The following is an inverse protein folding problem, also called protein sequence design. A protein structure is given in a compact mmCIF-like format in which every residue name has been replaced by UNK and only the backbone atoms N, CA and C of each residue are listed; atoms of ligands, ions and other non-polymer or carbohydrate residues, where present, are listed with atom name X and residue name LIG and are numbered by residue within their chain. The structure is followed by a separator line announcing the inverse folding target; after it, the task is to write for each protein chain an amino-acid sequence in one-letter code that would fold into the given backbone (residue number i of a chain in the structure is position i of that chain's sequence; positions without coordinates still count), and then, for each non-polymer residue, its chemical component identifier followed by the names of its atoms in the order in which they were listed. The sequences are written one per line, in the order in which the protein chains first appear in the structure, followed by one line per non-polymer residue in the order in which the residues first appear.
data_IF_782935951532
#
_entry.id   IF_782935951532
#
_cell.length_a   1.000
_cell.length_b   1.000
_cell.length_c   1.000
_cell.angle_alpha   90.00
_cell.angle_beta   90.00
_cell.angle_gamma   90.00
#
_symmetry.space_group_name_H-M   'P 1'
#
loop_
_entity.id
_entity.type
_entity.pdbx_description
1 polymer ?
#
# COMPACT_ATOMS: atom_id res chain seq x y z
N UNK A 1 -32.93 -14.01 19.84
CA UNK A 1 -31.41 -13.73 20.07
C UNK A 1 -31.47 -13.00 18.71
N UNK A 2 -31.06 -11.26 18.63
CA UNK A 2 -30.70 -10.95 17.52
C UNK A 2 -29.57 -11.64 16.70
N UNK A 3 -29.40 -12.36 15.44
CA UNK A 3 -28.39 -12.40 14.43
C UNK A 3 -27.25 -11.56 14.61
N UNK A 4 -26.15 -12.13 14.42
CA UNK A 4 -24.92 -11.75 14.71
C UNK A 4 -24.73 -10.88 13.25
N UNK A 5 -24.66 -9.58 12.98
CA UNK A 5 -24.25 -8.71 11.55
C UNK A 5 -22.74 -9.27 11.47
N UNK A 6 -22.05 -9.88 10.21
CA UNK A 6 -21.04 -10.04 9.85
C UNK A 6 -20.68 -9.16 8.87
N UNK A 7 -19.15 -9.04 8.72
CA UNK A 7 -18.48 -8.03 7.11
C UNK A 7 -18.95 -8.33 6.00
N UNK A 8 -19.17 -7.40 5.25
CA UNK A 8 -19.31 -8.14 3.72
C UNK A 8 -18.20 -9.14 3.51
N UNK A 9 -18.40 -10.06 2.73
CA UNK A 9 -17.92 -10.89 2.25
C UNK A 9 -16.52 -10.24 1.15
N UNK A 10 -14.97 -10.38 1.96
CA UNK A 10 -13.99 -9.64 1.17
C UNK A 10 -13.96 -8.48 1.32
N UNK A 11 -14.10 -8.08 1.99
CA UNK A 11 -13.83 -6.55 2.96
C UNK A 11 -13.56 -7.11 4.68
N UNK A 12 -12.80 -7.31 4.82
CA UNK A 12 -12.30 -7.46 6.38
C UNK A 12 -12.07 -6.25 7.08
N UNK A 13 -12.12 -6.69 8.33
CA UNK A 13 -11.69 -5.96 9.48
C UNK A 13 -10.05 -5.82 9.61
N UNK A 14 -9.28 -4.86 9.83
CA UNK A 14 -7.77 -5.18 10.59
C UNK A 14 -7.41 -5.20 11.78
N UNK A 15 -7.26 -5.75 12.49
CA UNK A 15 -7.81 -5.97 13.97
C UNK A 15 -6.16 -5.25 14.63
N UNK A 16 -6.26 -5.26 16.22
CA UNK A 16 -4.99 -4.52 16.80
C UNK A 16 -3.95 -5.37 16.67
N UNK A 17 -4.07 -7.09 16.80
CA UNK A 17 -3.42 -7.86 16.57
C UNK A 17 -2.50 -7.90 15.04
N UNK A 18 -2.56 -7.21 14.22
CA UNK A 18 -2.41 -7.52 12.90
C UNK A 18 -1.83 -5.85 12.16
N UNK A 19 -2.42 -4.77 13.03
CA UNK A 19 -2.18 -3.58 12.25
C UNK A 19 -0.31 -3.20 12.44
N UNK A 20 0.05 -3.79 13.09
CA UNK A 20 1.24 -3.11 13.38
C UNK A 20 2.53 -3.20 11.84
N UNK A 21 1.70 -4.43 11.08
CA UNK A 21 2.95 -4.63 9.79
C UNK A 21 2.25 -3.79 9.00
N UNK A 22 0.42 -3.43 8.53
CA UNK A 22 0.26 -2.09 7.93
C UNK A 22 1.23 -1.04 8.51
N UNK A 23 1.34 -0.45 9.49
CA UNK A 23 1.83 1.00 9.92
C UNK A 23 3.47 0.74 9.93
N UNK A 24 4.03 -0.18 10.30
CA UNK A 24 5.10 -0.68 9.13
C UNK A 24 5.66 0.03 7.89
N UNK A 25 4.66 -0.62 7.13
CA UNK A 25 4.74 -0.76 6.00
C UNK A 25 4.27 0.99 5.42
N UNK A 26 3.32 1.16 5.88
CA UNK A 26 2.83 2.98 5.41
C UNK A 26 3.95 3.99 6.10
N UNK A 27 4.88 3.96 7.21
CA UNK A 27 5.34 4.54 7.59
C UNK A 27 7.03 4.24 6.39
N UNK A 28 7.57 3.29 6.40
CA UNK A 28 8.32 3.20 5.04
C UNK A 28 7.95 3.86 3.90
N UNK A 29 6.93 3.30 3.53
CA UNK A 29 6.65 3.73 2.24
C UNK A 29 6.81 5.52 2.38
N UNK A 30 5.90 6.28 3.03
CA UNK A 30 6.26 7.68 3.66
C UNK A 30 7.70 8.31 3.24
N UNK A 31 8.49 7.64 4.37
CA UNK A 31 9.54 8.20 4.63
C UNK A 31 10.17 7.75 3.06
N UNK A 32 10.10 6.68 2.27
CA UNK A 32 10.70 6.43 0.87
C UNK A 32 9.82 7.77 -0.28
N UNK A 33 8.92 7.69 -0.19
CA UNK A 33 8.64 8.75 -1.28
C UNK A 33 8.94 10.02 -1.00
N UNK A 34 9.17 10.33 0.40
CA UNK A 34 9.58 11.73 1.14
C UNK A 34 11.11 11.97 0.84
N UNK A 35 11.99 11.00 0.61
CA UNK A 35 13.18 10.84 0.20
C UNK A 35 13.65 11.31 -1.34
N UNK A 36 12.33 11.02 -1.85
CA UNK A 36 12.21 11.51 -3.62
C UNK A 36 11.40 12.47 -3.87
N UNK A 37 11.07 13.50 -3.32
CA UNK A 37 10.30 14.09 -2.99
C UNK A 37 8.28 14.42 -3.71
N UNK A 38 8.38 13.09 -3.32
CA UNK A 38 7.00 12.99 -3.61
C UNK A 38 6.15 13.90 -2.39
N UNK A 39 4.89 14.38 -2.97
CA UNK A 39 4.05 14.85 -1.77
C UNK A 39 2.64 14.08 -1.62
N UNK A 40 2.19 13.95 -0.57
CA UNK A 40 0.84 13.13 -0.20
C UNK A 40 -0.28 14.03 -0.86
N UNK A 41 -0.87 13.05 -1.57
CA UNK A 41 -2.38 13.62 -1.85
C UNK A 41 -2.99 12.50 -1.34
N UNK A 42 -4.57 12.68 -0.83
CA UNK A 42 -6.17 12.25 -0.70
C UNK A 42 -6.78 13.08 -1.80
N UNK A 43 -7.21 12.17 -2.15
CA UNK A 43 -8.40 11.85 -3.14
C UNK A 43 -9.83 11.73 -2.44
N UNK A 44 -11.10 11.29 -3.47
CA UNK A 44 -12.51 11.12 -2.82
C UNK A 44 -12.37 9.61 -3.09
N UNK A 45 -13.15 8.76 -2.20
CA UNK A 45 -13.42 7.28 -1.89
C UNK A 45 -14.32 7.32 -3.71
N UNK A 46 -15.19 8.22 -3.66
CA UNK A 46 -16.51 8.07 -4.46
C UNK A 46 -16.25 9.10 -6.09
N UNK A 47 -16.41 9.01 -7.21
CA UNK A 47 -16.01 9.51 -8.23
C UNK A 47 -17.47 9.49 -8.59
N UNK A 48 -17.62 10.46 -10.04
CA UNK A 48 -18.63 9.96 -11.32
C UNK A 48 -18.22 8.70 -12.21
N UNK A 49 -19.41 7.89 -12.32
CA UNK A 49 -18.48 6.48 -12.56
C UNK A 49 -17.68 6.95 -14.44
N UNK A 50 -18.59 7.57 -14.74
CA UNK A 50 -17.60 8.66 -15.90
C UNK A 50 -16.22 8.62 -15.91
N UNK A 51 -15.65 9.13 -14.67
CA UNK A 51 -14.33 9.28 -15.04
C UNK A 51 -13.54 8.04 -14.73
N UNK A 52 -14.29 6.63 -14.55
CA UNK A 52 -13.36 5.37 -14.66
C UNK A 52 -13.36 4.86 -15.85
N UNK A 53 -14.69 4.83 -16.45
CA UNK A 53 -15.40 4.77 -17.48
C UNK A 53 -14.21 5.27 -18.29
N UNK A 54 -14.02 6.15 -18.93
CA UNK A 54 -12.87 7.08 -19.51
C UNK A 54 -11.62 7.07 -19.44
N UNK A 55 -11.02 6.79 -18.30
CA UNK A 55 -9.93 6.44 -17.70
C UNK A 55 -9.34 5.12 -17.97
N UNK A 56 -10.03 4.10 -17.43
CA UNK A 56 -9.67 2.55 -17.26
C UNK A 56 -9.55 1.78 -18.60
N UNK A 57 -10.77 2.67 -19.83
CA UNK A 57 -11.56 1.61 -20.63
C UNK A 57 -12.60 0.90 -20.36
N UNK A 58 -13.55 1.04 -21.03
CA UNK A 58 -14.82 0.07 -21.08
C UNK A 58 -14.50 -1.15 -21.25
N UNK A 59 -13.52 -1.48 -22.04
CA UNK A 59 -13.54 -3.22 -22.66
C UNK A 59 -13.10 -3.39 -21.16
N UNK A 60 -12.52 -3.00 -20.09
CA UNK A 60 -11.56 -3.99 -19.10
C UNK A 60 -12.72 -4.42 -17.87
N UNK A 61 -11.82 -5.46 -17.61
CA UNK A 61 -12.70 -6.34 -16.62
C UNK A 61 -13.59 -5.41 -15.54
N UNK A 62 -12.48 -4.92 -14.79
CA UNK A 62 -12.71 -3.63 -14.28
C UNK A 62 -14.19 -2.82 -14.01
N UNK A 63 -14.52 -2.27 -15.69
CA UNK A 63 -15.33 -1.52 -15.95
C UNK A 63 -16.53 -2.26 -16.25
N UNK A 64 -16.42 -3.48 -16.90
CA UNK A 64 -17.71 -4.39 -17.07
C UNK A 64 -18.13 -5.10 -16.17
N UNK A 65 -17.44 -5.17 -15.28
CA UNK A 65 -17.67 -5.92 -14.19
C UNK A 65 -17.40 -5.86 -12.72
N UNK A 66 -16.07 -5.08 -12.40
CA UNK A 66 -15.76 -5.03 -10.61
C UNK A 66 -16.44 -4.14 -9.74
N UNK A 67 -16.60 -2.77 -10.77
CA UNK A 67 -17.08 -1.41 -9.78
C UNK A 67 -18.23 -1.42 -9.42
N UNK A 68 -18.07 -1.23 -7.79
CA UNK A 68 -19.60 -0.87 -7.00
C UNK A 68 -19.66 0.51 -7.67
N UNK A 69 -20.86 0.39 -8.25
CA UNK A 69 -21.38 1.56 -9.37
C UNK A 69 -23.05 2.02 -8.22
N UNK A 70 -23.41 3.05 -8.14
CA UNK A 70 -24.77 3.05 -7.66
C UNK A 70 -25.22 4.46 -7.65
N UNK A 71 -26.65 5.31 -7.80
CA UNK A 71 -27.22 6.30 -8.21
C UNK A 71 -26.97 6.55 -6.86
N UNK A 72 -27.12 7.76 -6.80
CA UNK A 72 -27.19 8.97 -5.36
C UNK A 72 -28.48 9.53 -5.60
N UNK A 73 -28.90 10.10 -4.97
CA UNK A 73 -30.43 11.17 -4.49
C UNK A 73 -30.39 12.32 -5.17
N UNK A 74 -29.81 12.39 -5.99
CA UNK A 74 -29.65 13.89 -7.30
C UNK A 74 -29.77 12.95 -8.69
N UNK A 75 -29.72 11.42 -8.58
CA UNK A 75 -29.77 10.72 -10.19
C UNK A 75 -28.46 10.57 -10.43
N UNK A 76 -27.34 10.92 -9.98
CA UNK A 76 -25.75 11.10 -10.46
C UNK A 76 -25.15 9.49 -10.45
N UNK A 77 -24.39 8.96 -11.05
CA UNK A 77 -23.90 7.86 -11.42
C UNK A 77 -22.61 7.33 -10.99
N UNK A 78 -22.35 7.21 -9.52
CA UNK A 78 -21.36 7.38 -8.51
C UNK A 78 -20.47 6.22 -8.56
N UNK A 79 -19.36 5.77 -8.38
CA UNK A 79 -18.77 4.52 -8.33
C UNK A 79 -17.75 4.82 -7.13
N UNK A 80 -17.32 3.67 -6.05
CA UNK A 80 -16.30 3.30 -5.65
C UNK A 80 -15.00 3.36 -6.23
N UNK A 81 -14.42 3.97 -6.28
CA UNK A 81 -13.10 3.69 -6.86
C UNK A 81 -12.06 2.59 -6.99
N UNK A 82 -11.73 1.88 -8.58
CA UNK A 82 -11.69 0.96 -8.22
C UNK A 82 -10.05 0.65 -8.23
N UNK A 83 -9.52 2.05 -8.35
CA UNK A 83 -7.88 2.59 -8.25
C UNK A 83 -8.00 4.03 -8.07
N UNK A 84 -6.25 4.49 -7.86
CA UNK A 84 -6.91 5.82 -7.56
C UNK A 84 -5.85 7.09 -8.64
N UNK A 85 -5.07 6.42 -9.82
CA UNK A 85 -4.76 7.05 -10.54
C UNK A 85 -5.68 8.24 -11.56
N UNK A 86 -6.82 7.46 -11.72
CA UNK A 86 -7.99 8.51 -12.31
C UNK A 86 -8.09 9.31 -11.60
N UNK A 87 -8.12 9.52 -9.73
CA UNK A 87 -8.53 10.40 -8.81
C UNK A 87 -8.01 11.30 -8.98
N UNK A 88 -6.22 11.32 -9.01
CA UNK A 88 -5.13 11.93 -8.81
C UNK A 88 -4.96 12.84 -10.14
N UNK A 89 -5.41 12.19 -11.26
CA UNK A 89 -5.31 13.09 -12.09
C UNK A 89 -6.28 13.85 -12.54
N UNK A 90 -7.45 13.54 -12.56
CA UNK A 90 -9.21 14.17 -12.12
C UNK A 90 -8.69 15.59 -10.97
N UNK A 91 -8.28 15.26 -9.90
CA UNK A 91 -7.36 16.13 -8.81
C UNK A 91 -6.57 17.36 -9.69
N UNK A 92 -5.49 16.80 -10.34
CA UNK A 92 -4.26 17.57 -11.00
C UNK A 92 -4.94 18.70 -12.05
N UNK A 93 -6.31 17.74 -12.53
CA UNK A 93 -6.82 18.97 -13.63
C UNK A 93 -7.99 20.11 -13.17
N UNK A 94 -8.75 19.40 -12.18
CA UNK A 94 -9.22 20.34 -11.35
C UNK A 94 -9.49 21.45 -10.96
N UNK A 95 -7.80 21.17 -9.83
CA UNK A 95 -7.39 22.15 -8.94
C UNK A 95 -5.98 23.13 -9.60
N UNK A 96 -6.48 22.73 -11.22
CA UNK A 96 -5.23 23.35 -11.60
C UNK A 96 -3.69 23.06 -11.61
N UNK A 97 -3.14 22.16 -10.97
CA UNK A 97 -1.72 22.02 -10.67
C UNK A 97 -1.03 21.79 -12.10
N UNK A 98 -1.75 21.52 -12.84
CA UNK A 98 -0.84 21.09 -14.34
C UNK A 98 -0.26 22.23 -15.12
N UNK A 99 -0.93 23.62 -14.88
CA UNK A 99 -0.16 24.34 -15.65
C UNK A 99 1.24 24.91 -15.39
N UNK A 100 1.68 24.49 -16.49
CA UNK A 100 3.21 24.75 -16.30
C UNK A 100 4.35 24.45 -15.18
N UNK A 101 3.67 23.20 -14.16
CA UNK A 101 4.56 22.59 -12.76
C UNK A 101 5.01 21.28 -13.53
N UNK A 102 5.50 20.40 -12.49
CA UNK A 102 5.94 18.88 -12.87
C UNK A 102 5.26 18.53 -10.91
N UNK A 103 4.86 17.48 -11.09
CA UNK A 103 4.40 17.07 -9.82
C UNK A 103 4.92 15.51 -9.54
N UNK A 104 5.16 15.39 -8.06
CA UNK A 104 5.31 13.82 -7.48
C UNK A 104 4.08 13.51 -6.60
N UNK A 105 3.31 13.02 -7.02
CA UNK A 105 2.79 12.63 -6.21
C UNK A 105 2.46 11.35 -5.86
N UNK A 106 1.72 10.82 -4.20
CA UNK A 106 1.80 9.91 -3.65
C UNK A 106 0.50 9.71 -2.80
N UNK A 107 -0.02 8.65 -2.75
CA UNK A 107 -1.85 8.31 -1.48
C UNK A 107 -1.73 6.81 -1.34
N UNK A 108 -1.99 7.05 -0.42
CA UNK A 108 -2.49 5.43 0.36
C UNK A 108 -3.75 5.62 0.70
N UNK A 109 -4.45 4.75 0.54
CA UNK A 109 -6.28 4.28 0.69
C UNK A 109 -6.87 3.15 0.36
N UNK A 110 -8.21 2.79 0.73
CA UNK A 110 -8.92 1.85 0.25
C UNK A 110 -9.26 1.92 -1.10
N UNK A 111 -9.09 0.47 -2.07
CA UNK A 111 -9.96 0.82 -3.22
C UNK A 111 -10.88 -0.37 -3.04
N UNK A 112 -11.61 -0.57 -4.39
CA UNK A 112 -13.13 -1.38 -4.55
C UNK A 112 -12.94 -2.27 -5.97
N UNK A 113 -13.09 -3.70 -5.69
CA UNK A 113 -13.39 -4.33 -7.08
C UNK A 113 -13.97 -5.24 -6.47
N UNK A 114 -15.22 -5.75 -7.03
CA UNK A 114 -16.26 -6.96 -6.84
C UNK A 114 -15.73 -7.93 -7.84
N UNK A 115 -14.59 -8.20 -6.98
CA UNK A 115 -13.75 -9.74 -7.89
C UNK A 115 -14.37 -10.78 -6.89
N UNK A 116 -13.68 -12.20 -6.67
CA UNK A 116 -13.73 -13.08 -6.38
C UNK A 116 -12.92 -13.27 -5.30
N UNK A 117 -13.60 -13.31 -4.13
CA UNK A 117 -12.32 -13.34 -2.73
C UNK A 117 -11.31 -14.57 -3.11
N UNK A 118 -10.38 -14.07 -2.56
CA UNK A 118 -9.19 -14.83 -2.54
C UNK A 118 -8.15 -14.13 -1.44
N UNK A 119 -7.02 -15.34 -1.02
CA UNK A 119 -5.66 -14.64 -0.70
C UNK A 119 -4.79 -13.76 -1.48
N UNK A 120 -4.95 -12.61 -0.70
CA UNK A 120 -4.39 -11.38 -1.52
C UNK A 120 -5.33 -10.40 -2.94
N UNK A 121 -6.61 -10.72 -2.44
CA UNK A 121 -7.36 -10.43 -3.51
C UNK A 121 -8.81 -10.34 -2.95
N UNK A 122 -9.20 -9.31 -2.73
CA UNK A 122 -10.23 -8.73 -1.84
C UNK A 122 -11.21 -7.60 -2.50
N UNK A 123 -12.36 -7.50 -1.89
CA UNK A 123 -13.77 -6.06 -2.76
C UNK A 123 -13.28 -4.89 -1.85
N UNK A 124 -13.12 -4.55 -1.02
CA UNK A 124 -12.03 -3.58 -0.51
C UNK A 124 -10.72 -4.18 0.07
N UNK A 125 -9.52 -3.48 -0.69
CA UNK A 125 -8.07 -3.65 -0.28
C UNK A 125 -7.67 -2.02 -0.40
N UNK A 126 -6.47 -2.12 -0.20
CA UNK A 126 -5.73 -0.97 0.01
C UNK A 126 -4.14 -0.47 -0.59
N UNK A 127 -4.54 0.34 -1.68
CA UNK A 127 -2.93 0.62 -2.55
C UNK A 127 -1.90 1.76 -2.11
N UNK A 128 -0.96 1.49 -2.31
CA UNK A 128 -0.11 2.78 -2.09
C UNK A 128 -0.32 3.15 -3.53
N UNK A 129 -0.39 4.45 -4.14
CA UNK A 129 -0.32 4.62 -5.34
C UNK A 129 0.58 5.56 -5.66
N UNK A 130 1.84 5.97 -6.83
CA UNK A 130 2.64 6.93 -6.95
C UNK A 130 3.12 7.24 -7.98
N UNK A 131 2.55 9.16 -8.26
CA UNK A 131 2.38 9.42 -9.68
C UNK A 131 3.35 10.43 -9.74
N UNK A 132 4.27 10.16 -10.94
CA UNK A 132 4.85 11.42 -11.91
C UNK A 132 4.31 12.48 -13.02
N UNK A 133 3.60 13.56 -13.14
CA UNK A 133 3.40 14.28 -14.08
C UNK A 133 3.65 14.81 -14.11
N UNK A 134 3.97 15.13 -15.50
CA UNK A 134 4.37 16.27 -16.45
C UNK A 134 6.40 15.78 -16.49
N UNK A 135 6.42 14.49 -16.86
CA UNK A 135 8.04 14.46 -16.74
C UNK A 135 8.17 13.19 -18.07
N UNK A 136 8.99 13.66 -19.13
CA UNK A 136 8.67 13.24 -20.24
C UNK A 136 9.92 12.07 -20.46
N UNK A 137 11.03 11.98 -20.06
CA UNK A 137 12.17 10.80 -19.90
C UNK A 137 12.00 9.74 -19.40
N UNK A 138 12.46 8.84 -20.01
CA UNK A 138 12.75 7.80 -18.76
C UNK A 138 13.43 7.65 -17.64
N UNK A 139 14.17 8.64 -17.67
CA UNK A 139 14.55 8.88 -16.05
C UNK A 139 13.85 8.75 -15.11
N UNK A 140 12.75 9.51 -15.09
CA UNK A 140 11.65 9.51 -13.90
C UNK A 140 10.61 8.06 -14.18
N UNK A 141 11.30 6.88 -15.16
CA UNK A 141 10.45 5.64 -14.71
C UNK A 141 11.34 5.11 -14.36
N UNK A 142 12.67 5.23 -14.50
CA UNK A 142 13.60 4.84 -13.69
C UNK A 142 13.40 5.15 -11.93
N UNK A 143 13.47 6.27 -11.91
CA UNK A 143 13.50 6.67 -10.54
C UNK A 143 12.13 6.02 -9.74
N UNK A 144 10.94 6.30 -10.56
CA UNK A 144 9.79 4.98 -9.83
C UNK A 144 10.22 3.80 -9.43
N UNK A 145 10.88 2.80 -10.60
CA UNK A 145 11.29 1.56 -10.00
C UNK A 145 12.73 1.55 -8.98
N UNK A 146 13.32 2.59 -8.93
CA UNK A 146 14.76 2.36 -8.24
C UNK A 146 13.85 3.09 -6.94
N UNK A 147 12.94 3.59 -6.83
CA UNK A 147 11.62 3.97 -5.60
C UNK A 147 11.01 2.47 -4.77
N UNK A 148 10.58 1.63 -5.81
CA UNK A 148 10.07 0.34 -5.56
C UNK A 148 10.69 -0.66 -4.52
N UNK A 149 12.84 -0.57 -5.50
CA UNK A 149 13.10 -1.29 -5.05
C UNK A 149 13.92 -0.95 -3.58
N UNK A 150 14.07 -0.12 -2.96
CA UNK A 150 14.45 0.95 -2.21
C UNK A 150 13.53 0.62 -1.05
N UNK A 151 12.36 0.42 -1.49
CA UNK A 151 11.09 0.23 -0.23
C UNK A 151 11.59 -0.78 -0.03
N UNK A 152 11.64 -2.04 -0.83
CA UNK A 152 11.58 -3.18 -1.07
C UNK A 152 13.23 -3.90 0.19
N UNK A 153 14.26 -3.10 -0.29
CA UNK A 153 15.07 -3.05 0.85
C UNK A 153 15.24 -2.55 2.44
N UNK A 154 14.42 -1.28 2.30
CA UNK A 154 13.93 -0.96 3.89
C UNK A 154 12.98 -1.71 4.71
N UNK A 155 12.08 -2.32 4.19
CA UNK A 155 11.18 -3.65 4.51
C UNK A 155 11.78 -5.19 4.47
N UNK A 156 12.66 -5.34 4.10
CA UNK A 156 14.06 -6.23 4.27
C UNK A 156 13.62 -7.50 3.39
N UNK A 157 12.36 -6.82 2.21
CA UNK A 157 11.95 -8.31 1.76
C UNK A 157 13.01 -8.39 0.56
N UNK A 158 12.90 -9.93 0.24
CA UNK A 158 13.80 -10.59 -0.79
C UNK A 158 12.96 -11.47 -1.36
N UNK A 159 13.41 -11.85 -2.39
CA UNK A 159 12.54 -13.01 -3.92
C UNK A 159 11.32 -12.05 -4.74
N UNK A 160 11.51 -10.89 -4.53
CA UNK A 160 10.87 -9.79 -5.68
C UNK A 160 11.81 -9.57 -6.80
N UNK A 161 11.14 -10.12 -7.78
CA UNK A 161 11.82 -9.55 -9.04
C UNK A 161 11.32 -8.69 -10.03
N UNK A 162 11.96 -8.08 -10.84
CA UNK A 162 11.45 -6.92 -11.76
C UNK A 162 11.22 -7.77 -13.19
N UNK A 163 9.77 -7.41 -13.40
CA UNK A 163 10.04 -7.34 -14.93
C UNK A 163 9.44 -6.36 -16.19
N UNK A 164 10.22 -5.70 -16.96
CA UNK A 164 10.05 -4.86 -17.84
C UNK A 164 9.38 -4.85 -19.02
N UNK A 165 8.89 -3.96 -19.72
CA UNK A 165 8.25 -4.04 -21.17
C UNK A 165 8.19 -2.67 -21.58
N UNK A 166 7.75 -2.49 -23.10
CA UNK A 166 7.13 -1.19 -23.52
C UNK A 166 6.18 -1.88 -24.53
N UNK A 167 5.07 -1.00 -24.62
CA UNK A 167 3.50 -1.31 -24.94
C UNK A 167 4.10 0.07 -25.97
N UNK A 168 4.65 1.05 -26.55
CA UNK A 168 4.86 1.76 -27.74
C UNK A 168 4.14 2.98 -27.59
N UNK A 169 4.34 4.06 -28.14
CA UNK A 169 3.11 4.68 -28.53
C UNK A 169 1.83 4.07 -28.96
N UNK A 170 0.71 5.13 -28.90
CA UNK A 170 -0.69 4.44 -29.40
C UNK A 170 -0.50 4.65 -30.77
N UNK A 171 0.36 4.78 -31.51
CA UNK A 171 0.19 4.66 -33.48
C UNK A 171 1.07 3.38 -33.54
N UNK A 172 1.98 2.66 -32.41
CA UNK A 172 2.86 1.92 -33.10
C UNK A 172 2.00 0.87 -32.14
N UNK A 173 1.48 0.41 -31.23
CA UNK A 173 0.38 -0.41 -30.67
C UNK A 173 -0.85 -0.24 -31.22
N UNK A 174 -1.44 0.78 -32.70
CA UNK A 174 -2.61 0.65 -33.29
C UNK A 174 -1.83 -0.29 -34.54
N UNK A 175 -0.29 -0.36 -34.72
CA UNK A 175 -0.21 -1.11 -36.31
C UNK A 175 0.02 -2.37 -35.38
N UNK A 176 0.21 -2.88 -34.26
CA UNK A 176 0.62 -4.01 -33.67
C UNK A 176 -0.76 -4.43 -33.57
N UNK A 177 -2.13 -3.55 -33.19
CA UNK A 177 -2.89 -4.44 -32.58
C UNK A 177 -3.42 -5.43 -34.09
N UNK A 178 -3.29 -4.90 -35.24
CA UNK A 178 -3.86 -5.20 -36.27
C UNK A 178 -3.01 -6.39 -36.79
N UNK A 179 -1.69 -6.65 -37.14
CA UNK A 179 -0.97 -7.96 -36.26
C UNK A 179 -1.62 -8.83 -35.72
N UNK A 180 -1.65 -8.27 -34.38
CA UNK A 180 -2.19 -9.50 -33.52
C UNK A 180 -3.57 -9.72 -33.51
N UNK A 181 -4.44 -9.27 -34.06
CA UNK A 181 -5.88 -9.57 -34.66
C UNK A 181 -5.83 -10.12 -35.85
N UNK A 182 -5.01 -10.15 -36.83
CA UNK A 182 -4.85 -10.94 -38.18
C UNK A 182 -4.31 -12.23 -37.86
N UNK A 183 -3.02 -12.37 -36.29
CA UNK A 183 -2.84 -13.63 -36.52
C UNK A 183 -3.94 -14.31 -35.36
N UNK A 184 -4.67 -13.57 -34.38
CA UNK A 184 -5.51 -14.62 -33.35
C UNK A 184 -6.64 -15.23 -34.41
N UNK A 185 -6.99 -14.56 -35.53
CA UNK A 185 -8.37 -14.48 -35.90
C UNK A 185 -8.04 -15.92 -36.91
N UNK A 186 -6.74 -15.93 -37.50
CA UNK A 186 -6.26 -17.49 -37.91
C UNK A 186 -6.09 -18.68 -37.18
N UNK A 187 -6.04 -18.67 -35.77
CA UNK A 187 -6.59 -19.40 -34.71
C UNK A 187 -7.42 -19.21 -33.53
N UNK A 188 -8.38 -18.72 -34.74
CA UNK A 188 -9.84 -18.76 -33.58
C UNK A 188 -10.71 -19.77 -32.99
N UNK A 189 -10.21 -20.93 -33.39
CA UNK A 189 -10.90 -21.89 -32.98
C UNK A 189 -10.10 -22.40 -31.35
N UNK A 190 -9.05 -22.08 -31.30
CA UNK A 190 -7.91 -22.01 -29.86
C UNK A 190 -8.40 -21.02 -28.89
N UNK A 191 -8.98 -20.00 -29.35
CA UNK A 191 -9.14 -19.12 -28.12
C UNK A 191 -10.89 -19.19 -27.74
N UNK A 192 -10.77 -19.25 -26.13
CA UNK A 192 -11.56 -19.35 -25.03
C UNK A 192 -13.22 -18.43 -25.48
N UNK A 193 -13.79 -18.35 -24.98
CA UNK A 193 -15.23 -17.53 -25.21
C UNK A 193 -14.54 -16.16 -24.92
N UNK A 194 -14.07 -15.68 -23.34
CA UNK A 194 -13.63 -14.41 -23.76
C UNK A 194 -12.27 -14.19 -24.41
N UNK A 195 -11.59 -14.42 -24.65
CA UNK A 195 -10.66 -13.93 -25.65
C UNK A 195 -10.99 -13.92 -27.30
N UNK A 196 -12.25 -14.62 -27.54
CA UNK A 196 -13.15 -14.11 -28.49
C UNK A 196 -13.61 -12.58 -28.53
N UNK A 197 -14.35 -12.60 -27.44
CA UNK A 197 -15.03 -11.37 -27.27
C UNK A 197 -13.58 -10.42 -27.31
N UNK A 198 -12.58 -10.07 -26.41
CA UNK A 198 -11.60 -9.67 -26.60
C UNK A 198 -10.67 -9.24 -27.56
N UNK A 199 -11.14 -10.07 -28.75
CA UNK A 199 -10.52 -10.19 -30.46
C UNK A 199 -11.10 -8.60 -30.95
N UNK A 200 -11.94 -8.24 -30.92
CA UNK A 200 -12.84 -7.36 -30.93
C UNK A 200 -12.61 -5.86 -30.15
N UNK A 201 -12.44 -5.81 -29.21
CA UNK A 201 -12.33 -4.95 -28.04
C UNK A 201 -11.01 -4.66 -27.89
N UNK A 202 -10.17 -5.13 -27.14
CA UNK A 202 -8.61 -5.11 -26.64
C UNK A 202 -8.04 -6.69 -26.68
N UNK A 203 -7.59 -6.51 -27.83
CA UNK A 203 -6.70 -7.86 -28.49
C UNK A 203 -5.39 -8.15 -27.67
N UNK A 204 -4.90 -7.39 -27.05
CA UNK A 204 -3.69 -7.27 -26.03
C UNK A 204 -4.09 -8.35 -25.28
N UNK A 205 -5.27 -7.76 -24.51
CA UNK A 205 -5.73 -8.82 -23.47
C UNK A 205 -5.84 -10.34 -23.80
N UNK A 206 -5.35 -10.49 -24.61
CA UNK A 206 -5.21 -12.11 -25.01
C UNK A 206 -4.18 -12.71 -24.50
N UNK A 207 -2.92 -11.62 -24.48
CA UNK A 207 -1.87 -12.29 -24.62
C UNK A 207 -1.68 -12.40 -22.43
N UNK A 208 -2.34 -12.19 -22.04
CA UNK A 208 -2.45 -12.24 -20.27
C UNK A 208 -3.22 -13.17 -19.93
N UNK A 209 -4.10 -13.95 -21.25
CA UNK A 209 -4.85 -15.00 -20.37
C UNK A 209 -3.69 -15.99 -19.81
N UNK A 210 -4.42 -16.70 -18.69
CA UNK A 210 -4.07 -17.87 -17.58
C UNK A 210 -4.62 -19.06 -18.59
N UNK A 211 -5.48 -19.21 -19.52
CA UNK A 211 -5.74 -20.25 -19.74
C UNK A 211 -4.77 -21.41 -20.44
N UNK A 212 -4.69 -22.45 -19.65
CA UNK A 212 -3.58 -23.61 -20.23
C UNK A 212 -3.51 -24.05 -21.65
N UNK A 213 -4.83 -24.27 -22.03
CA UNK A 213 -5.15 -24.57 -23.57
C UNK A 213 -4.64 -23.29 -24.66
N UNK A 214 -4.43 -22.15 -24.26
CA UNK A 214 -4.19 -21.26 -25.11
C UNK A 214 -2.60 -20.72 -25.22
N UNK A 215 -1.37 -21.51 -23.81
CA UNK A 215 -0.49 -21.29 -23.65
C UNK A 215 0.47 -21.44 -25.37
N UNK A 216 0.06 -22.47 -25.69
CA UNK A 216 1.21 -22.35 -27.39
C UNK A 216 0.72 -21.47 -28.04
N UNK A 217 -0.83 -21.07 -28.61
CA UNK A 217 -0.69 -19.48 -29.32
C UNK A 217 -0.36 -18.58 -28.65
N UNK A 218 -0.34 -18.62 -27.51
CA UNK A 218 0.38 -16.80 -26.90
C UNK A 218 1.69 -16.99 -27.09
N UNK A 219 2.28 -18.10 -26.66
CA UNK A 219 3.79 -17.93 -27.09
C UNK A 219 3.98 -18.06 -28.50
N UNK A 220 3.21 -18.03 -29.27
CA UNK A 220 3.87 -18.07 -30.68
C UNK A 220 2.80 -16.81 -31.36
N UNK A 221 3.08 -15.93 -30.60
CA UNK A 221 2.15 -14.65 -31.00
C UNK A 221 2.92 -13.64 -31.39
N UNK A 222 3.17 -12.59 -32.47
CA UNK A 222 4.13 -12.17 -32.78
C UNK A 222 4.34 -11.32 -31.18
N UNK A 223 5.72 -10.80 -31.72
CA UNK A 223 6.07 -10.18 -30.14
C UNK A 223 5.94 -8.33 -30.18
N UNK A 224 5.02 -7.51 -29.42
CA UNK A 224 5.27 -5.46 -29.49
C UNK A 224 6.29 -5.55 -30.00
N UNK A 225 7.53 -6.12 -28.98
CA UNK A 225 8.90 -5.62 -29.44
C UNK A 225 9.49 -5.50 -30.66
N UNK A 226 8.80 -6.03 -31.40
CA UNK A 226 9.18 -6.10 -32.73
C UNK A 226 8.77 -5.17 -33.56
N UNK A 227 7.77 -4.45 -33.02
CA UNK A 227 7.12 -3.53 -33.96
C UNK A 227 7.16 -2.05 -33.08
N UNK A 228 7.95 -1.94 -32.39
CA UNK A 228 8.49 -0.43 -31.49
C UNK A 228 8.81 0.54 -32.49
N UNK A 229 8.14 1.73 -32.39
CA UNK A 229 8.92 2.49 -32.80
C UNK A 229 9.91 3.08 -32.57
N UNK A 230 10.71 3.97 -33.23
CA UNK A 230 12.43 4.33 -33.41
C UNK A 230 12.52 4.71 -31.50
N UNK A 231 11.26 6.17 -31.44
CA UNK A 231 11.16 6.99 -29.99
C UNK A 231 10.49 5.88 -28.74
N UNK A 232 10.14 4.84 -28.51
CA UNK A 232 10.38 3.91 -28.02
C UNK A 232 11.44 2.84 -27.46
N UNK A 233 11.86 2.33 -28.60
CA UNK A 233 12.97 1.58 -28.69
C UNK A 233 13.94 2.32 -27.62
N UNK A 234 14.31 3.68 -28.14
CA UNK A 234 15.48 4.32 -27.55
C UNK A 234 14.91 4.70 -26.11
N UNK A 235 13.78 5.09 -25.73
CA UNK A 235 12.69 5.24 -24.43
C UNK A 235 13.45 4.06 -23.62
N UNK A 236 13.36 2.88 -24.37
CA UNK A 236 13.08 1.44 -23.43
C UNK A 236 14.60 1.55 -23.19
N UNK A 237 15.70 1.63 -23.99
CA UNK A 237 16.78 1.18 -24.01
C UNK A 237 17.16 2.10 -22.93
N UNK A 238 17.28 3.58 -22.66
CA UNK A 238 17.56 4.25 -22.12
C UNK A 238 16.84 4.04 -20.47
N UNK A 239 15.91 3.35 -20.76
CA UNK A 239 15.37 3.11 -18.86
C UNK A 239 16.31 2.04 -18.55
N UNK A 240 16.33 1.20 -19.52
CA UNK A 240 17.33 -0.30 -19.31
C UNK A 240 18.35 0.33 -18.86
N UNK A 241 19.32 0.85 -19.20
CA UNK A 241 20.54 1.48 -19.25
C UNK A 241 20.62 2.20 -17.74
N UNK A 242 19.61 2.80 -17.68
CA UNK A 242 19.64 3.45 -16.23
C UNK A 242 19.28 2.16 -15.27
N UNK A 243 18.37 1.34 -15.13
CA UNK A 243 18.84 0.74 -14.17
C UNK A 243 19.71 -0.13 -13.80
N UNK A 244 20.57 -0.98 -14.72
CA UNK A 244 21.90 -1.31 -15.31
C UNK A 244 22.78 -0.63 -14.49
N UNK A 245 23.23 0.77 -14.57
CA UNK A 245 23.60 1.74 -13.55
C UNK A 245 23.61 1.71 -12.37
N UNK A 246 22.40 1.59 -11.96
CA UNK A 246 22.17 1.29 -10.56
C UNK A 246 21.94 0.21 -9.68
N UNK A 247 22.24 -0.72 -11.04
CA UNK A 247 22.68 -2.03 -10.26
C UNK A 247 21.55 -2.59 -9.95
N UNK A 248 20.20 -2.36 -10.61
CA UNK A 248 18.71 -3.22 -10.38
C UNK A 248 18.63 -4.19 -11.01
N UNK A 249 18.30 -5.10 -10.96
CA UNK A 249 18.21 -6.84 -11.57
C UNK A 249 16.88 -6.38 -12.28
N UNK A 250 16.75 -6.59 -13.51
CA UNK A 250 15.14 -7.29 -14.07
C UNK A 250 15.22 -8.05 -15.14
N UNK A 251 14.30 -8.24 -15.56
CA UNK A 251 14.07 -9.30 -16.65
C UNK A 251 13.02 -8.45 -17.59
N UNK A 252 13.12 -8.57 -19.11
CA UNK A 252 12.40 -7.82 -20.33
C UNK A 252 11.21 -9.19 -20.51
N UNK A 253 9.66 -8.91 -20.30
CA UNK A 253 9.02 -9.69 -20.75
C UNK A 253 8.20 -8.87 -21.75
N UNK A 254 8.50 -9.64 -22.80
CA UNK A 254 7.56 -8.75 -24.26
C UNK A 254 6.03 -9.36 -24.12
N UNK A 255 5.90 -9.97 -23.38
CA UNK A 255 4.56 -10.73 -22.81
C UNK A 255 3.72 -9.80 -21.91
N UNK A 256 4.78 -8.68 -21.17
CA UNK A 256 3.90 -8.62 -20.30
C UNK A 256 2.68 -6.94 -20.54
N UNK A 257 1.72 -6.98 -20.38
CA UNK A 257 1.06 -6.40 -21.06
C UNK A 257 0.05 -5.96 -19.31
N UNK A 258 -0.91 -4.47 -19.63
CA UNK A 258 -1.31 -4.27 -18.49
C UNK A 258 -3.11 -4.63 -18.22
N UNK A 259 -3.70 -4.26 -17.21
CA UNK A 259 -5.30 -4.68 -17.05
C UNK A 259 -5.56 -3.46 -17.40
N UNK A 260 -4.96 -2.13 -17.46
CA UNK A 260 -6.03 -1.13 -17.71
C UNK A 260 -5.29 -0.46 -19.40
N UNK A 261 -5.84 0.28 -19.59
CA UNK A 261 -5.73 0.76 -21.33
C UNK A 261 -5.23 2.05 -21.16
N UNK A 262 -5.25 2.70 -20.00
CA UNK A 262 -3.96 3.75 -20.62
C UNK A 262 -2.48 3.88 -20.89
N UNK A 263 -2.22 2.87 -20.47
CA UNK A 263 -0.73 2.64 -20.52
C UNK A 263 -0.18 2.55 -22.28
N UNK A 264 1.13 3.60 -22.15
CA UNK A 264 1.95 3.28 -23.14
C UNK A 264 3.40 3.58 -22.56
N UNK A 265 3.95 3.15 -23.73
CA UNK A 265 5.99 2.94 -23.52
C UNK A 265 5.96 2.38 -22.40
N UNK A 266 6.48 2.29 -21.29
CA UNK A 266 7.10 1.89 -20.42
C UNK A 266 5.92 0.96 -19.29
N UNK A 267 6.05 -0.15 -19.50
CA UNK A 267 5.69 -0.73 -18.00
C UNK A 267 6.44 -1.99 -17.30
N UNK A 268 6.14 -2.17 -16.16
CA UNK A 268 6.66 -3.04 -15.22
C UNK A 268 6.14 -3.59 -13.85
N UNK A 269 6.39 -4.35 -13.76
CA UNK A 269 5.96 -5.60 -12.71
C UNK A 269 6.83 -6.06 -11.79
N UNK A 270 6.24 -5.87 -10.26
CA UNK A 270 7.32 -6.36 -9.71
C UNK A 270 6.78 -7.91 -8.99
N UNK A 271 7.13 -9.01 -9.23
CA UNK A 271 6.56 -10.62 -8.96
C UNK A 271 6.98 -11.09 -7.78
N UNK A 272 6.54 -11.87 -6.96
CA UNK A 272 6.93 -12.81 -6.48
C UNK A 272 6.25 -14.17 -5.89
N UNK A 273 6.99 -15.18 -6.00
CA UNK A 273 6.56 -16.20 -5.87
C UNK A 273 5.80 -16.72 -4.65
N UNK A 274 6.09 -16.24 -3.50
CA UNK A 274 5.94 -16.61 -2.33
C UNK A 274 3.87 -15.65 -1.88
N UNK A 275 3.17 -15.56 -3.29
CA UNK A 275 1.84 -15.37 -3.16
C UNK A 275 1.23 -16.36 -4.16
N UNK A 276 1.67 -17.05 -4.36
CA UNK A 276 1.06 -18.26 -5.40
C UNK A 276 0.51 -17.54 -6.50
N UNK A 277 -0.54 -17.94 -6.89
CA UNK A 277 -1.19 -17.59 -8.32
C UNK A 277 -1.23 -15.73 -8.21
N UNK A 278 -1.31 -15.05 -7.37
CA UNK A 278 -1.69 -13.62 -7.35
C UNK A 278 0.16 -12.66 -7.10
N UNK A 279 0.99 -13.57 -8.14
CA UNK A 279 2.70 -12.75 -7.45
C UNK A 279 2.96 -11.85 -8.20
N UNK A 280 1.77 -10.77 -8.54
CA UNK A 280 2.35 -8.95 -8.63
C UNK A 280 2.23 -8.80 -7.40
N UNK A 281 3.55 -7.70 -6.58
CA UNK A 281 2.75 -7.15 -5.55
C UNK A 281 2.78 -5.55 -5.99
N UNK A 282 4.02 -5.54 -7.13
CA UNK A 282 3.52 -3.52 -6.64
C UNK A 282 3.60 -3.59 -8.77
N UNK A 283 2.95 -3.00 -9.76
CA UNK A 283 2.67 -2.48 -11.25
C UNK A 283 2.41 -1.17 -11.30
N UNK A 284 3.07 -1.23 -12.33
CA UNK A 284 3.21 0.49 -12.79
C UNK A 284 3.64 0.67 -14.13
N UNK A 285 3.55 1.96 -14.88
CA UNK A 285 3.70 2.55 -16.13
C UNK A 285 3.51 3.57 -16.51
N UNK A 286 4.09 4.33 -17.76
CA UNK A 286 3.41 5.41 -18.39
C UNK A 286 2.56 5.12 -18.93
N UNK A 287 1.66 6.51 -18.96
CA UNK A 287 -0.04 7.08 -19.33
C UNK A 287 0.00 8.44 -20.27
N UNK A 288 1.05 8.82 -20.55
CA UNK A 288 1.29 9.88 -21.81
C UNK A 288 -0.23 10.54 -21.88
N UNK A 289 -1.48 9.63 -22.40
CA UNK A 289 -2.63 10.29 -22.83
C UNK A 289 -3.62 10.37 -21.71
N UNK A 290 -3.78 9.96 -20.31
CA UNK A 290 -4.65 9.73 -19.94
C UNK A 290 -5.36 11.16 -19.26
N UNK A 291 -3.95 12.39 -19.26
CA UNK A 291 -4.43 13.54 -18.67
C UNK A 291 -5.74 13.88 -19.93
N UNK A 292 -5.10 13.81 -21.19
CA UNK A 292 -5.71 14.56 -21.97
C UNK A 292 -7.29 13.74 -22.45
N UNK A 293 -7.49 12.41 -22.00
CA UNK A 293 -8.71 11.82 -22.48
C UNK A 293 -9.52 12.30 -20.78
N UNK A 294 -8.60 12.76 -20.05
CA UNK A 294 -9.67 12.99 -18.86
C UNK A 294 -10.11 15.06 -18.93
N UNK A 295 -9.65 15.24 -20.15
CA UNK A 295 -9.59 16.46 -20.60
C UNK A 295 -9.27 18.03 -20.03
N UNK A 296 -7.59 17.37 -19.72
CA UNK A 296 -6.37 17.87 -19.36
C UNK A 296 -5.74 18.41 -20.63
N UNK A 297 -4.54 18.95 -20.38
CA UNK A 297 -3.83 19.28 -22.12
C UNK A 297 -2.85 17.61 -21.50
N UNK A 298 -2.34 17.92 -23.17
CA UNK A 298 -1.65 16.50 -23.05
C UNK A 298 -0.34 16.72 -22.18
N UNK A 299 -0.42 15.49 -21.32
CA UNK A 299 0.64 15.82 -20.20
C UNK A 299 1.50 14.74 -20.18
N UNK A 300 2.85 14.10 -19.80
CA UNK A 300 3.25 13.02 -19.92
C UNK A 300 3.37 12.25 -18.74
N UNK A 301 3.07 10.96 -18.24
CA UNK A 301 2.84 10.78 -16.73
C UNK A 301 3.37 9.32 -16.61
N UNK A 302 4.01 8.91 -14.93
CA UNK A 302 4.12 7.69 -15.06
C UNK A 302 3.83 7.39 -13.85
N UNK A 303 3.42 6.23 -13.47
CA UNK A 303 3.53 5.90 -11.99
C UNK A 303 3.21 4.31 -11.78
N UNK A 304 3.12 3.66 -10.22
CA UNK A 304 2.47 2.75 -9.96
C UNK A 304 1.75 2.55 -8.61
N UNK A 305 1.18 1.58 -8.74
CA UNK A 305 0.31 0.88 -7.63
C UNK A 305 0.97 -0.54 -7.24
N UNK A 306 0.67 -0.71 -5.72
CA UNK A 306 1.23 -1.64 -4.47
C UNK A 306 0.22 -1.43 -3.76
N UNK A 307 -0.59 -2.99 -3.72
CA UNK A 307 -1.12 -3.77 -2.62
C UNK A 307 -0.77 -3.83 -1.80
N UNK A 308 -1.51 -3.36 -0.89
CA UNK A 308 -0.74 -2.80 0.50
C UNK A 308 -0.99 -4.22 1.28
N UNK A 309 -2.01 -5.00 1.10
CA UNK A 309 -2.07 -6.64 1.88
C UNK A 309 -1.16 -7.63 1.38
N UNK A 310 -0.77 -7.98 -0.20
CA UNK A 310 0.28 -8.62 -0.67
C UNK A 310 1.63 -8.54 0.44
N UNK A 311 2.12 -6.99 0.30
CA UNK A 311 3.27 -6.97 0.75
C UNK A 311 3.09 -7.45 2.75
N UNK A 312 2.07 -6.74 3.37
CA UNK A 312 2.01 -6.99 4.64
C UNK A 312 1.84 -8.71 4.79
N UNK A 313 1.57 -9.59 3.53
CA UNK A 313 1.64 -10.79 3.84
C UNK A 313 3.12 -11.48 3.26
N UNK A 314 3.65 -10.88 2.64
CA UNK A 314 5.03 -10.90 2.55
C UNK A 314 6.02 -10.63 4.18
N UNK A 315 5.36 -9.22 4.31
CA UNK A 315 6.13 -9.06 5.76
C UNK A 315 5.90 -10.04 6.98
N UNK A 316 4.73 -10.68 7.18
CA UNK A 316 4.30 -11.60 7.86
C UNK A 316 4.91 -12.85 7.82
N UNK A 317 5.42 -13.51 6.52
CA UNK A 317 6.35 -14.43 6.09
C UNK A 317 7.34 -14.42 6.08
N UNK A 318 7.93 -12.89 6.30
CA UNK A 318 9.57 -13.36 6.20
C UNK A 318 10.07 -12.76 7.61
N UNK A 319 8.78 -12.52 8.63
CA UNK A 319 9.13 -12.90 10.10
C UNK A 319 9.70 -11.06 10.19
N UNK A 320 9.07 -10.03 9.46
CA UNK A 320 9.59 -8.61 9.25
C UNK A 320 8.77 -7.54 9.72
N UNK A 321 7.36 -8.23 10.69
CA UNK A 321 6.33 -7.17 11.57
C UNK A 321 7.48 -6.96 12.50
N UNK A 322 7.23 -5.44 12.65
CA UNK A 322 7.64 -5.20 14.24
C UNK A 322 6.59 -5.76 15.49
N UNK A 323 7.33 -5.97 16.72
CA UNK A 323 5.91 -6.46 17.67
C UNK A 323 5.41 -4.85 17.72
N UNK A 324 4.30 -5.38 18.22
CA UNK A 324 2.84 -4.57 18.50
C UNK A 324 3.82 -3.66 19.86
N UNK A 325 3.29 -2.25 19.92
CA UNK A 325 3.83 -1.56 20.88
C UNK A 325 3.03 -1.76 22.21
N UNK A 326 3.51 -1.91 23.04
CA UNK A 326 3.12 -2.70 24.03
C UNK A 326 2.86 -1.23 25.21
N UNK A 327 2.30 -1.16 26.22
CA UNK A 327 2.66 0.29 26.75
C UNK A 327 4.01 0.06 27.78
N UNK A 328 4.62 1.47 28.00
CA UNK A 328 5.98 1.28 28.65
C UNK A 328 6.13 1.43 29.80
N UNK A 329 4.65 2.05 30.60
CA UNK A 329 4.20 2.21 31.96
C UNK A 329 2.77 1.59 32.23
N UNK A 330 2.69 0.52 33.33
CA UNK A 330 1.42 0.38 33.73
C UNK A 330 1.19 1.30 34.71
N UNK A 331 0.12 1.81 35.18
CA UNK A 331 -0.27 2.54 36.42
C UNK A 331 -1.32 2.00 37.38
N UNK A 332 -0.96 1.08 38.28
CA UNK A 332 -1.70 0.26 39.47
C UNK A 332 -2.23 1.08 40.34
N UNK A 333 -3.32 0.92 40.46
CA UNK A 333 -4.26 1.92 41.73
C UNK A 333 -4.32 0.76 42.86
N UNK A 334 -3.71 1.68 44.46
CA UNK A 334 -4.47 0.62 45.38
C UNK A 334 -4.57 1.21 46.39
N UNK A 335 -5.88 1.66 46.05
CA UNK A 335 -7.01 2.64 47.43
C UNK A 335 -7.88 3.43 46.62
N UNK A 336 -8.26 4.62 46.94
CA UNK A 336 -9.06 5.31 47.08
C UNK A 336 -8.75 6.71 45.71
N UNK A 337 -7.83 6.72 46.06
CA UNK A 337 -7.27 8.16 45.17
C UNK A 337 -6.99 8.08 43.98
N UNK A 338 -7.91 7.18 43.09
CA UNK A 338 -7.99 7.09 41.86
C UNK A 338 -7.96 8.13 41.06
N UNK A 339 -8.92 9.46 41.22
CA UNK A 339 -8.75 10.55 40.44
C UNK A 339 -7.54 11.73 40.63
N UNK A 340 -6.67 10.95 41.75
CA UNK A 340 -5.27 11.49 41.85
C UNK A 340 -4.76 10.97 41.10
N UNK A 341 -4.80 9.84 41.05
CA UNK A 341 -2.91 9.27 40.07
C UNK A 341 -3.55 9.23 38.84
N UNK A 342 -5.07 9.53 38.16
CA UNK A 342 -5.06 9.62 36.78
C UNK A 342 -4.56 11.37 36.49
N UNK A 343 -4.97 12.15 37.41
CA UNK A 343 -3.90 13.02 37.01
C UNK A 343 -2.57 13.54 36.96
N UNK A 344 -1.69 12.94 37.92
CA UNK A 344 -0.55 12.30 37.70
C UNK A 344 -0.11 11.50 36.37
N UNK A 345 -1.03 10.65 36.17
CA UNK A 345 -0.88 9.58 34.61
C UNK A 345 -0.96 10.75 33.44
N UNK A 346 -1.53 12.08 33.48
CA UNK A 346 -1.80 12.84 32.38
C UNK A 346 -0.53 13.92 32.77
N UNK A 347 0.07 14.38 33.93
CA UNK A 347 0.88 15.06 33.50
C UNK A 347 2.17 14.13 33.43
N UNK A 348 2.59 13.02 33.51
CA UNK A 348 3.41 12.03 32.58
C UNK A 348 2.94 12.06 31.09
N UNK A 349 2.19 11.97 30.68
CA UNK A 349 1.84 11.94 29.36
C UNK A 349 2.38 12.95 29.03
N UNK A 350 2.06 14.38 29.26
CA UNK A 350 2.65 15.66 29.18
C UNK A 350 4.04 15.95 29.24
N UNK A 351 4.69 15.26 29.83
CA UNK A 351 6.08 15.23 30.25
C UNK A 351 7.07 13.96 29.49
N UNK A 352 6.26 13.14 29.27
CA UNK A 352 7.22 12.46 28.44
C UNK A 352 5.87 11.57 27.29
N UNK A 353 5.68 12.66 26.60
CA UNK A 353 4.92 11.82 25.09
C UNK A 353 4.90 11.13 24.26
N UNK A 354 6.28 10.74 24.19
CA UNK A 354 7.13 9.46 23.57
C UNK A 354 6.73 8.19 24.23
N UNK A 355 6.23 8.04 25.10
CA UNK A 355 6.26 7.45 25.81
C UNK A 355 4.64 6.83 25.91
N UNK A 356 4.31 5.49 26.03
CA UNK A 356 2.52 5.17 26.63
C UNK A 356 2.59 4.42 27.96
N UNK A 357 1.79 5.47 28.54
CA UNK A 357 0.71 4.92 30.13
C UNK A 357 -0.56 4.28 29.33
N UNK A 358 -0.77 3.34 30.12
CA UNK A 358 -1.92 2.33 30.25
C UNK A 358 -1.86 2.61 31.68
N UNK A 359 -3.43 3.12 32.15
CA UNK A 359 -4.02 3.62 33.49
C UNK A 359 -4.58 2.13 33.94
N UNK A 360 -4.49 1.44 35.11
CA UNK A 360 -5.47 0.49 34.76
C UNK A 360 -7.00 1.09 35.26
N UNK A 361 -8.05 1.07 34.52
CA UNK A 361 -9.26 1.54 34.46
C UNK A 361 -10.52 0.30 35.32
N UNK A 362 -11.88 0.63 35.78
CA UNK A 362 -12.35 -0.53 36.02
C UNK A 362 -11.82 -1.08 37.77
N UNK A 363 -10.77 -0.34 38.39
CA UNK A 363 -10.38 -1.23 39.71
C UNK A 363 -10.29 -2.41 39.44
N UNK A 364 -10.57 -3.48 41.07
CA UNK A 364 -10.00 -4.76 41.06
C UNK A 364 -9.06 -4.37 42.01
N UNK A 365 -8.56 -6.06 42.38
CA UNK A 365 -7.92 -6.05 43.56
C UNK A 365 -6.38 -6.17 42.56
N UNK A 366 -5.51 -5.89 43.45
CA UNK A 366 -3.73 -5.42 43.31
C UNK A 366 -3.38 -6.59 42.45
N UNK A 367 -3.79 -7.97 42.77
CA UNK A 367 -3.35 -9.25 42.54
C UNK A 367 -3.80 -8.91 40.66
N UNK A 368 -5.15 -8.58 40.63
CA UNK A 368 -5.69 -8.74 39.22
C UNK A 368 -5.04 -7.70 38.19
N UNK A 369 -5.01 -6.71 38.95
CA UNK A 369 -4.17 -5.17 38.50
C UNK A 369 -3.11 -5.58 38.01
N UNK A 370 -2.26 -6.41 38.47
CA UNK A 370 -0.79 -6.90 38.47
C UNK A 370 -1.01 -7.52 36.82
N UNK A 371 -1.59 -8.82 36.98
CA UNK A 371 -1.46 -9.47 36.10
C UNK A 371 -2.21 -8.99 35.14
N UNK A 372 -3.16 -8.03 34.54
CA UNK A 372 -3.34 -7.08 33.28
C UNK A 372 -1.89 -6.12 33.09
N UNK A 373 -1.26 -6.01 34.20
CA UNK A 373 0.00 -5.14 33.96
C UNK A 373 0.82 -5.99 33.34
N UNK A 374 0.89 -7.05 33.76
CA UNK A 374 1.57 -8.04 32.61
C UNK A 374 1.66 -8.70 31.63
N UNK A 375 0.31 -8.77 31.26
CA UNK A 375 -0.65 -9.00 30.11
C UNK A 375 -0.07 -7.99 29.02
N UNK A 376 -0.07 -6.57 29.50
CA UNK A 376 -0.15 -5.42 28.77
C UNK A 376 1.01 -5.40 28.04
N UNK A 377 1.80 -6.10 28.05
CA UNK A 377 3.77 -6.16 27.93
C UNK A 377 4.38 -5.12 28.36
N UNK A 378 3.68 -4.41 29.43
CA UNK A 378 4.50 -2.91 29.98
C UNK A 378 5.98 -3.14 30.52
N UNK A 379 7.39 -2.69 30.40
CA UNK A 379 8.37 -2.56 31.05
C UNK A 379 8.28 -2.43 32.13
N UNK A 380 7.49 -1.05 32.68
CA UNK A 380 7.36 -0.93 34.07
C UNK A 380 5.60 -1.02 34.62
N UNK A 381 5.91 -1.23 35.90
CA UNK A 381 4.41 -0.87 36.98
C UNK A 381 4.68 0.39 37.60
N UNK A 382 4.08 1.62 37.84
CA UNK A 382 3.81 2.81 38.66
C UNK A 382 2.86 1.84 39.76
N UNK A 383 3.31 2.08 41.09
CA UNK A 383 2.16 1.34 42.00
C UNK A 383 1.98 2.66 42.86
N UNK A 384 0.78 3.17 42.52
CA UNK A 384 -0.11 4.35 43.54
C UNK A 384 -0.56 3.75 44.80
N UNK A 385 -0.52 3.43 45.98
CA UNK A 385 -1.33 3.27 47.28
C UNK A 385 -1.68 4.94 47.59
N UNK A 386 -2.46 4.37 48.62
CA UNK A 386 -2.87 5.45 49.42
C UNK A 386 -1.62 5.97 50.47
N UNK A 387 -1.03 4.94 50.80
CA UNK A 387 0.35 5.51 51.80
C UNK A 387 1.38 6.12 51.12
N UNK A 388 1.80 5.41 49.60
CA UNK A 388 3.11 6.29 49.12
C UNK A 388 2.44 7.38 48.81
N UNK A 389 1.41 7.56 48.33
CA UNK A 389 0.79 8.49 48.30
C UNK A 389 0.92 9.96 48.68
N UNK A 390 0.23 10.12 50.52
CA UNK A 390 0.35 10.75 51.11
C UNK A 390 2.03 10.89 51.79
N UNK A 391 2.65 10.05 51.23
CA UNK A 391 4.29 10.47 51.89
C UNK A 391 4.92 11.24 50.38
N UNK A 392 3.93 11.34 49.19
CA UNK A 392 4.26 12.31 48.10
C UNK A 392 5.65 11.41 46.83
N UNK A 393 5.55 9.68 47.24
CA UNK A 393 6.31 9.14 46.63
C UNK A 393 5.01 8.09 45.96
N UNK A 394 5.49 7.42 44.57
CA UNK A 394 5.02 6.50 43.58
C UNK A 394 6.16 4.76 44.17
N UNK A 395 5.85 3.94 43.57
CA UNK A 395 6.59 2.94 43.61
C UNK A 395 6.56 2.17 42.42
N UNK A 396 7.97 2.29 41.57
CA UNK A 396 8.56 1.98 40.65
C UNK A 396 8.76 0.25 40.17
N UNK A 397 7.98 -0.43 39.97
CA UNK A 397 8.62 -2.00 39.77
C UNK A 397 8.91 -2.37 38.18
N UNK A 398 10.14 -3.11 37.80
CA UNK A 398 10.25 -3.44 36.27
C UNK A 398 9.55 -5.15 36.11
N UNK A 399 8.99 -4.82 34.97
CA UNK A 399 7.94 -6.53 34.92
C UNK A 399 8.86 -7.04 34.00
N UNK A 400 9.90 -6.95 33.41
CA UNK A 400 10.41 -8.15 32.75
C UNK A 400 11.83 -8.42 33.27
N UNK A 401 12.50 -8.06 34.13
CA UNK A 401 13.69 -7.87 35.15
C UNK A 401 13.21 -8.55 36.60
N UNK A 402 14.22 -9.77 37.39
CA UNK A 402 13.84 -9.85 38.65
C UNK A 402 14.43 -8.41 39.54
N UNK A 403 14.11 -7.72 39.60
CA UNK A 403 14.47 -5.99 40.18
C UNK A 403 13.57 -6.10 41.16
N UNK A 404 13.93 -5.72 42.47
CA UNK A 404 12.81 -5.19 43.21
C UNK A 404 12.13 -3.88 43.06
N UNK A 405 10.92 -3.47 43.67
CA UNK A 405 10.42 -2.11 43.48
C UNK A 405 11.38 -1.23 43.98
N UNK A 406 11.29 0.10 43.63
CA UNK A 406 12.01 1.25 44.25
C UNK A 406 10.74 2.24 44.43
N UNK A 407 11.22 3.44 45.53
CA UNK A 407 10.41 4.49 45.56
C UNK A 407 10.81 5.71 44.95
N UNK A 408 9.89 6.42 44.31
CA UNK A 408 10.60 7.68 43.57
C UNK A 408 9.61 8.57 44.54
N UNK A 409 10.38 10.38 44.43
CA UNK A 409 9.46 11.31 44.62
C UNK A 409 8.61 11.46 43.55
N UNK A 410 7.38 11.87 43.77
CA UNK A 410 6.59 12.45 42.72
C UNK A 410 7.17 13.17 42.00
N UNK A 411 7.66 14.48 42.21
CA UNK A 411 8.51 15.53 42.01
C UNK A 411 9.57 15.30 40.72
N UNK A 412 10.37 14.06 40.99
CA UNK A 412 11.31 13.55 39.88
C UNK A 412 10.70 12.56 39.37
N UNK A 413 9.77 12.26 39.21
CA UNK A 413 9.25 11.00 38.35
C UNK A 413 9.13 10.87 37.21
N UNK A 414 9.17 12.22 36.81
CA UNK A 414 9.27 12.01 34.78
C UNK A 414 10.87 11.43 34.32
N UNK A 415 11.44 12.63 35.38
CA UNK A 415 12.96 12.40 35.05
C UNK A 415 13.69 11.04 35.30
N UNK A 416 13.07 10.11 36.24
CA UNK A 416 13.58 8.43 36.64
C UNK A 416 12.24 7.91 36.24
N UNK A 417 11.39 7.97 35.32
CA UNK A 417 10.93 7.31 34.51
C UNK A 417 11.55 6.81 33.06
N UNK A 418 11.75 8.31 32.39
CA UNK A 418 12.43 8.37 31.48
C UNK A 418 14.02 7.32 31.55
N UNK A 419 14.94 7.84 32.33
CA UNK A 419 16.17 7.12 32.81
C UNK A 419 15.77 5.44 32.55
N UNK A 420 15.25 4.80 33.76
CA UNK A 420 14.92 3.84 33.75
C UNK A 420 14.53 3.10 32.69
N UNK A 421 13.34 3.82 31.83
CA UNK A 421 12.90 3.11 30.11
C UNK A 421 14.06 2.78 29.39
N UNK A 422 14.74 3.68 29.41
CA UNK A 422 16.15 3.52 28.33
C UNK A 422 16.29 2.48 28.42
N UNK A 423 17.00 2.55 29.95
CA UNK A 423 17.91 1.40 30.92
C UNK A 423 17.14 -0.40 30.01
N UNK A 424 15.93 -0.43 30.76
CA UNK A 424 15.12 -1.40 30.08
C UNK A 424 14.87 -1.34 28.34
N UNK A 425 14.78 -0.49 27.50
CA UNK A 425 14.36 -0.77 26.52
C UNK A 425 15.82 -1.31 25.70
N UNK A 426 16.88 -0.64 26.36
CA UNK A 426 18.35 -0.98 25.47
C UNK A 426 18.64 -2.35 25.95
N UNK A 427 18.38 -2.51 26.91
CA UNK A 427 18.71 -4.45 27.15
C UNK A 427 17.73 -6.07 26.00
N UNK A 428 16.55 -4.74 26.02
CA UNK A 428 15.60 -5.61 25.13
C UNK A 428 16.24 -5.94 23.69
N UNK A 429 17.10 -4.97 23.37
CA UNK A 429 17.33 -4.71 21.60
C UNK A 429 19.03 -5.32 21.63
N UNK A 430 19.47 -5.73 22.65
CA UNK A 430 20.80 -6.92 22.47
C UNK A 430 20.26 -8.38 23.21
#
# INVERSE_FOLDING_TARGET
MAQQIQAIRGMNDVLPAHISAWQHLEACAREVAGSYGYEEIRVPLIEHTELFKRAIGEFTDVVEKEMYTFTDQGGESLTLRPEATAGIVRAAISNGLLRGARHKLWCIGPMFRHERPQKGRYRQFYQLDVEAIGFAGPDVDAELIALTARLWRRLQLSGIRLEINSLGTPEARRVYREILVAYFRRHESALDADSRRRLEGNPLRILDSKNPQMAQVIAAAPLLTDHLDEPSRAHFAELAGALDRMGIAYRVNPRLVRGLDYYSRTVFEWLTDALGAQDAVCSGGRYDGLIAQLGGEVTPAVGFALGIERVVDLLVQAARVPAPAAADVYVIVNGAQSGAVLHMAEELRDALPHRRFEFNLGGGNFKAQFRRADKSGALLALICGDEELARGVVAMKPLREETGQTECPQAELAARLEELLVRLTSRRSG
#
